data_IF_921146828646
#
_entry.id   IF_921146828646
#
_cell.length_a   1.000
_cell.length_b   1.000
_cell.length_c   1.000
_cell.angle_alpha   90.00
_cell.angle_beta   90.00
_cell.angle_gamma   90.00
#
_symmetry.space_group_name_H-M   'P 1'
#
loop_
_entity.id
_entity.type
_entity.pdbx_description
1 polymer ?
#
# COMPACT_ATOMS: atom_id res chain seq x y z
N UNK A 1 -0.96 14.28 4.72
CA UNK A 1 -0.92 12.89 4.39
C UNK A 1 -0.97 12.40 2.91
N UNK A 2 0.07 12.37 2.08
CA UNK A 2 -0.07 11.84 0.67
C UNK A 2 -0.49 10.55 0.35
N UNK A 3 -1.87 10.77 0.51
CA UNK A 3 -2.77 9.51 0.16
C UNK A 3 -2.58 9.66 -1.71
N UNK A 4 -1.79 9.05 -2.03
CA UNK A 4 -1.70 9.19 -3.35
C UNK A 4 -3.08 8.53 -4.50
N UNK A 5 -3.64 7.63 -3.72
CA UNK A 5 -4.47 6.71 -4.44
C UNK A 5 -6.02 6.58 -3.73
N UNK A 6 -5.93 7.35 -2.13
CA UNK A 6 -7.06 7.56 -1.42
C UNK A 6 -7.49 9.12 -1.10
N UNK A 7 -8.54 9.53 -1.05
CA UNK A 7 -9.01 10.76 -0.30
C UNK A 7 -9.65 10.39 0.49
N UNK A 8 -9.70 10.61 1.63
CA UNK A 8 -10.57 10.60 3.08
C UNK A 8 -11.68 11.17 2.89
N UNK A 9 -11.83 12.43 1.99
CA UNK A 9 -13.24 13.25 2.19
C UNK A 9 -14.38 12.54 1.12
N UNK A 10 -13.84 11.78 0.11
CA UNK A 10 -14.56 11.38 -0.44
C UNK A 10 -14.76 10.36 -0.23
N UNK A 11 -14.10 9.43 -0.11
CA UNK A 11 -14.64 7.67 0.71
C UNK A 11 -15.01 8.02 2.07
N UNK A 12 -15.25 9.22 3.03
CA UNK A 12 -16.20 9.09 4.43
C UNK A 12 -17.33 8.60 4.19
N UNK A 13 -18.26 7.66 4.97
CA UNK A 13 -18.47 7.05 5.51
C UNK A 13 -19.67 5.62 4.39
N UNK A 14 -18.53 5.57 3.57
CA UNK A 14 -18.52 4.68 2.34
C UNK A 14 -18.00 2.75 3.26
N UNK A 15 -18.71 2.03 2.71
CA UNK A 15 -18.53 0.87 3.16
C UNK A 15 -17.17 0.39 2.72
N UNK A 16 -17.36 -1.11 3.10
CA UNK A 16 -15.32 -1.05 3.46
C UNK A 16 -15.65 -2.03 1.48
N UNK A 17 -16.84 -1.95 1.16
CA UNK A 17 -17.22 -2.76 -0.37
C UNK A 17 -17.06 -1.54 -1.02
N UNK A 18 -17.60 -0.74 -1.44
CA UNK A 18 -17.50 0.71 -1.92
C UNK A 18 -16.00 1.35 -1.86
N UNK A 19 -15.82 1.55 -0.63
CA UNK A 19 -14.23 2.49 -0.18
C UNK A 19 -13.09 1.54 -1.67
N UNK A 20 -13.05 0.26 -1.44
CA UNK A 20 -11.98 -0.78 -2.63
C UNK A 20 -12.59 -0.96 -3.59
N UNK A 21 -13.88 -0.36 -4.29
CA UNK A 21 -13.77 -0.41 -5.48
C UNK A 21 -12.96 -0.86 -6.72
N UNK A 22 -11.78 0.45 -6.29
CA UNK A 22 -11.45 0.45 -7.78
C UNK A 22 -10.09 -0.51 -7.60
N UNK A 23 -10.24 -1.36 -6.35
CA UNK A 23 -8.68 -2.42 -6.42
C UNK A 23 -9.14 -3.66 -7.04
N UNK A 24 -9.22 -4.18 -8.13
CA UNK A 24 -8.77 -5.41 -8.45
C UNK A 24 -9.21 -6.50 -7.86
N UNK A 25 -10.19 -7.33 -8.10
CA UNK A 25 -10.54 -8.77 -7.27
C UNK A 25 -10.67 -8.82 -5.79
N UNK A 26 -11.00 -7.22 -5.54
CA UNK A 26 -11.16 -7.05 -3.41
C UNK A 26 -12.24 -7.81 -3.18
N UNK A 27 -13.58 -7.68 -4.22
CA UNK A 27 -14.72 -8.12 -3.87
C UNK A 27 -15.11 -9.60 -3.74
N UNK A 28 -14.33 -10.37 -4.62
CA UNK A 28 -14.77 -11.80 -4.85
C UNK A 28 -13.48 -12.27 -3.63
N UNK A 29 -11.94 -11.93 -3.47
CA UNK A 29 -11.06 -12.71 -2.79
C UNK A 29 -10.87 -12.49 -1.59
N UNK A 30 -11.04 -10.73 -1.26
CA UNK A 30 -10.42 -10.37 0.03
C UNK A 30 -11.89 -9.64 0.91
N UNK A 31 -12.85 -9.12 0.26
CA UNK A 31 -13.84 -8.29 1.06
C UNK A 31 -14.34 -9.75 2.38
N UNK A 32 -14.75 -10.60 2.06
CA UNK A 32 -15.37 -11.40 2.98
C UNK A 32 -13.90 -11.95 4.19
N UNK A 33 -13.12 -12.15 3.70
CA UNK A 33 -11.96 -12.79 4.64
C UNK A 33 -11.48 -11.78 5.62
N UNK A 34 -11.65 -10.06 4.91
CA UNK A 34 -11.18 -8.92 5.56
C UNK A 34 -12.36 -8.67 6.57
N UNK A 35 -13.38 -8.61 6.32
CA UNK A 35 -14.84 -8.43 7.22
C UNK A 35 -14.77 -9.77 8.32
N UNK A 36 -14.54 -10.69 8.24
CA UNK A 36 -14.13 -11.46 9.51
C UNK A 36 -12.85 -11.39 10.11
N UNK A 37 -11.53 -10.88 9.73
CA UNK A 37 -10.63 -10.17 10.69
C UNK A 37 -10.95 -9.16 11.11
N UNK A 38 -11.72 -8.26 10.96
CA UNK A 38 -12.48 -6.62 11.57
C UNK A 38 -13.53 -7.29 12.57
N UNK A 39 -14.22 -8.36 12.30
CA UNK A 39 -15.03 -8.44 13.06
C UNK A 39 -14.73 -9.54 14.44
N UNK A 40 -13.79 -10.00 14.22
CA UNK A 40 -13.19 -10.89 15.24
C UNK A 40 -11.74 -10.67 15.81
N UNK A 41 -11.30 -9.38 15.49
CA UNK A 41 -9.84 -8.77 16.28
C UNK A 41 -9.85 -8.33 17.66
N UNK A 42 -9.18 -8.98 18.15
CA UNK A 42 -9.27 -8.61 19.10
C UNK A 42 -7.65 -8.18 19.88
N UNK A 43 -6.72 -8.78 19.13
CA UNK A 43 -5.41 -8.26 19.43
C UNK A 43 -4.95 -7.08 17.87
N UNK A 44 -4.04 -6.39 18.49
CA UNK A 44 -3.52 -5.73 17.09
C UNK A 44 -3.37 -6.26 16.30
N UNK A 45 -3.04 -5.88 14.72
CA UNK A 45 -2.02 -7.21 13.79
C UNK A 45 -1.99 -5.64 12.87
N UNK A 46 -0.65 -5.96 11.74
CA UNK A 46 -0.21 -5.33 11.06
C UNK A 46 0.45 -5.91 10.01
N UNK A 47 0.41 -5.50 8.55
CA UNK A 47 0.97 -5.70 7.35
C UNK A 47 1.52 -4.42 6.69
N UNK A 48 2.33 -5.25 6.06
CA UNK A 48 2.94 -4.26 4.71
C UNK A 48 1.94 -4.21 3.53
N UNK A 49 2.05 -2.99 2.90
CA UNK A 49 1.95 -2.90 1.70
C UNK A 49 2.79 -2.35 1.04
N UNK A 50 3.13 -2.46 -0.99
CA UNK A 50 3.86 -1.79 -1.14
C UNK A 50 3.58 -1.41 -2.58
N UNK A 51 4.19 -0.54 -2.97
CA UNK A 51 4.16 0.30 -4.54
C UNK A 51 5.60 0.75 -5.19
N UNK A 52 5.73 0.27 -6.35
CA UNK A 52 6.87 0.67 -7.13
C UNK A 52 6.33 2.67 -7.43
N UNK A 53 6.34 3.58 -7.62
CA UNK A 53 6.15 4.91 -7.52
C UNK A 53 7.53 5.93 -8.26
N UNK A 54 6.61 6.30 -9.64
CA UNK A 54 7.86 7.47 -10.06
C UNK A 54 7.79 8.70 -9.57
N UNK A 55 8.65 9.82 -9.22
CA UNK A 55 8.92 10.62 -8.77
C UNK A 55 8.47 11.82 -10.12
N UNK A 56 7.36 12.14 -10.70
CA UNK A 56 7.55 13.22 -11.75
C UNK A 56 7.45 14.73 -11.34
N UNK A 57 8.06 15.49 -11.67
CA UNK A 57 7.47 16.94 -11.65
C UNK A 57 6.76 17.23 -12.83
N UNK A 58 5.19 17.46 -12.62
CA UNK A 58 4.52 17.92 -13.44
C UNK A 58 5.12 17.67 -14.96
N UNK A 59 6.28 18.35 -15.53
CA UNK A 59 6.45 19.01 -16.88
C UNK A 59 7.82 18.16 -17.51
N UNK A 60 8.34 16.75 -16.84
CA UNK A 60 9.41 15.92 -17.31
C UNK A 60 8.74 14.95 -18.82
N UNK A 61 9.16 14.98 -19.71
CA UNK A 61 8.92 13.90 -20.79
C UNK A 61 9.32 12.95 -20.31
N UNK A 62 8.97 11.42 -20.49
CA UNK A 62 9.77 9.98 -20.06
C UNK A 62 11.07 10.08 -20.76
N UNK A 63 12.32 9.99 -20.42
CA UNK A 63 13.32 9.60 -20.36
C UNK A 63 13.07 7.87 -21.42
N UNK A 64 13.35 7.28 -22.67
CA UNK A 64 13.59 5.78 -22.32
C UNK A 64 14.76 5.26 -22.32
N UNK A 65 15.39 5.97 -21.35
CA UNK A 65 16.38 5.63 -20.40
C UNK A 65 15.96 4.90 -19.19
N UNK A 66 16.70 3.48 -18.71
CA UNK A 66 16.03 2.73 -17.54
C UNK A 66 17.62 3.36 -16.75
N UNK A 67 18.48 3.74 -16.76
CA UNK A 67 19.25 4.03 -15.55
C UNK A 67 19.06 5.40 -15.09
N UNK A 68 18.01 6.29 -16.10
CA UNK A 68 17.45 8.05 -15.72
C UNK A 68 15.82 7.67 -15.66
N UNK A 69 15.40 6.50 -15.39
CA UNK A 69 13.53 5.90 -14.76
C UNK A 69 14.44 5.34 -13.21
N UNK A 70 15.58 4.65 -13.28
CA UNK A 70 15.80 4.22 -12.35
C UNK A 70 16.14 5.28 -10.69
N UNK A 71 16.43 6.01 -11.45
CA UNK A 71 16.96 7.70 -10.73
C UNK A 71 15.65 8.07 -10.34
N UNK A 72 14.41 8.10 -10.80
CA UNK A 72 13.26 8.71 -10.56
C UNK A 72 11.98 8.21 -9.40
N UNK A 73 12.35 6.36 -9.82
CA UNK A 73 11.78 5.48 -9.16
C UNK A 73 12.14 5.66 -7.68
N UNK A 74 11.30 5.33 -6.95
CA UNK A 74 11.01 4.93 -5.39
C UNK A 74 10.06 3.70 -4.72
N UNK A 75 10.73 3.00 -3.86
CA UNK A 75 9.64 2.05 -3.42
C UNK A 75 9.16 3.00 -2.54
N UNK A 76 7.93 2.64 -2.12
CA UNK A 76 6.56 2.82 -1.00
C UNK A 76 6.49 2.04 -0.46
N UNK A 77 6.77 2.06 0.73
CA UNK A 77 6.55 0.48 1.82
C UNK A 77 5.41 1.47 2.63
N UNK A 78 4.20 1.14 2.90
CA UNK A 78 3.20 1.46 3.65
C UNK A 78 3.18 0.37 5.19
N UNK A 79 3.58 0.45 6.35
CA UNK A 79 3.37 0.39 7.38
C UNK A 79 1.88 0.31 8.22
N UNK A 80 0.91 -0.76 7.88
CA UNK A 80 -0.47 -0.84 7.97
C UNK A 80 -0.52 -1.10 9.33
N UNK A 81 -0.94 -0.47 10.12
CA UNK A 81 -2.01 -1.16 11.61
C UNK A 81 -3.14 -1.09 11.81
N UNK A 82 -4.09 -2.05 12.31
CA UNK A 82 -5.06 -2.18 12.87
C UNK A 82 -5.55 -2.58 13.88
N UNK A 83 -6.13 -1.88 14.90
CA UNK A 83 -6.14 -2.19 16.13
C UNK A 83 -8.08 -1.73 16.77
N UNK A 84 -8.81 -2.43 17.63
CA UNK A 84 -9.91 -1.89 18.43
C UNK A 84 -9.41 -1.05 19.11
N UNK A 85 -10.36 0.11 19.65
CA UNK A 85 -10.37 1.08 20.58
C UNK A 85 -10.84 0.33 21.84
N UNK A 86 -9.82 0.62 22.73
CA UNK A 86 -10.57 0.00 23.90
C UNK A 86 -11.50 0.82 24.87
N UNK A 87 -11.89 1.59 25.27
CA UNK A 87 -13.04 2.10 25.47
C UNK A 87 -14.64 2.14 24.52
N UNK A 88 -13.98 2.06 23.08
CA UNK A 88 -15.02 1.76 22.15
C UNK A 88 -15.13 0.53 21.25
N UNK A 89 -15.23 -0.56 21.81
CA UNK A 89 -14.74 -1.50 20.50
C UNK A 89 -15.41 -1.57 19.59
N UNK A 90 -16.26 -1.19 19.29
CA UNK A 90 -17.04 -0.97 17.71
C UNK A 90 -16.29 0.08 16.69
N UNK A 91 -15.44 0.65 17.27
CA UNK A 91 -14.51 1.10 15.92
C UNK A 91 -13.35 0.40 16.49
N UNK A 92 -12.37 0.64 14.70
CA UNK A 92 -10.94 0.17 14.61
C UNK A 92 -10.60 1.31 13.80
N UNK A 93 -9.34 1.49 14.69
CA UNK A 93 -8.51 2.48 14.14
C UNK A 93 -7.50 1.64 13.30
N UNK A 94 -7.88 2.39 12.21
CA UNK A 94 -6.40 1.92 10.71
C UNK A 94 -5.45 3.11 10.76
N UNK A 95 -4.00 2.44 10.55
CA UNK A 95 -2.99 3.32 10.61
C UNK A 95 -2.22 3.27 9.56
N UNK A 96 -2.01 4.29 9.06
CA UNK A 96 -0.73 3.89 7.47
C UNK A 96 0.39 5.19 7.95
N UNK A 97 1.65 4.29 7.95
CA UNK A 97 2.47 5.15 7.99
C UNK A 97 3.83 4.63 6.33
N UNK A 98 3.77 5.56 5.68
CA UNK A 98 4.03 5.08 4.03
C UNK A 98 6.08 5.75 4.88
N UNK A 99 7.02 5.02 4.17
CA UNK A 99 7.92 4.90 3.85
C UNK A 99 8.05 5.02 2.58
N UNK A 100 9.41 6.01 1.97
CA UNK A 100 10.05 6.08 0.58
C UNK A 100 11.54 6.18 0.54
N UNK A 101 11.60 5.04 -0.32
CA UNK A 101 13.13 4.97 -0.20
C UNK A 101 13.73 4.94 -1.55
N UNK A 102 14.58 5.83 -2.83
CA UNK A 102 15.09 5.63 -3.87
C UNK A 102 15.38 4.02 -4.23
N UNK A 103 14.74 3.57 -5.26
CA UNK A 103 14.79 2.70 -5.77
C UNK A 103 16.05 2.04 -6.14
N UNK A 104 17.20 2.72 -6.31
CA UNK A 104 18.32 2.26 -6.47
C UNK A 104 19.24 2.20 -5.38
N UNK A 105 18.50 2.52 -4.07
CA UNK A 105 19.46 2.04 -2.76
C UNK A 105 19.27 0.86 -2.61
N UNK A 106 18.04 0.04 -3.10
CA UNK A 106 17.93 -1.52 -3.03
C UNK A 106 19.31 -1.91 -3.63
N UNK A 107 19.80 -1.34 -4.62
CA UNK A 107 20.94 -1.99 -4.63
C UNK A 107 22.37 -2.67 -4.03
N UNK A 108 22.04 -1.69 -2.50
CA UNK A 108 23.18 -1.59 -1.92
C UNK A 108 22.64 -2.84 -0.63
N UNK A 109 21.23 -3.39 -1.01
CA UNK A 109 20.84 -4.41 0.31
C UNK A 109 20.03 -5.41 -0.84
N UNK A 110 21.40 -6.56 -0.91
CA UNK A 110 21.23 -7.98 -1.54
C UNK A 110 19.86 -8.77 -1.18
N UNK A 111 19.41 -8.83 -0.04
CA UNK A 111 18.38 -9.74 0.20
C UNK A 111 17.16 -8.95 0.18
N UNK A 112 16.89 -7.58 0.04
CA UNK A 112 15.80 -6.48 -0.13
C UNK A 112 15.68 -6.73 -1.56
N UNK A 113 16.86 -6.67 -2.27
CA UNK A 113 16.36 -6.48 -3.96
C UNK A 113 15.93 -7.85 -4.23
N UNK A 114 16.34 -9.23 -3.64
CA UNK A 114 15.78 -10.87 -3.82
C UNK A 114 14.15 -10.54 -3.40
N UNK A 115 14.29 -9.81 -2.38
CA UNK A 115 12.43 -10.38 -1.76
C UNK A 115 11.84 -9.77 -2.94
N UNK A 116 12.25 -7.96 -2.96
CA UNK A 116 10.95 -7.56 -4.05
C UNK A 116 11.10 -8.18 -5.39
N UNK A 117 12.38 -8.51 -6.21
CA UNK A 117 12.27 -9.45 -7.23
C UNK A 117 11.49 -10.40 -7.48
N UNK A 118 11.34 -11.09 -6.48
CA UNK A 118 10.07 -12.41 -5.74
C UNK A 118 9.19 -12.02 -5.79
N UNK A 119 8.59 -11.08 -5.20
CA UNK A 119 6.88 -10.40 -5.09
C UNK A 119 6.82 -9.36 -5.96
N UNK A 120 7.45 -9.25 -7.13
CA UNK A 120 7.38 -8.57 -8.61
C UNK A 120 6.87 -9.48 -9.73
N UNK A 121 7.98 -11.09 -9.96
CA UNK A 121 7.03 -11.86 -10.45
C UNK A 121 6.10 -12.32 -10.27
N UNK A 122 5.44 -12.23 -8.98
CA UNK A 122 4.48 -13.31 -8.19
C UNK A 122 3.44 -12.50 -8.77
N UNK A 123 3.26 -11.28 -8.67
CA UNK A 123 2.00 -10.18 -8.88
C UNK A 123 1.77 -10.73 -10.17
N UNK A 124 0.20 -10.77 -10.07
CA UNK A 124 -0.88 -10.78 -11.26
C UNK A 124 -0.69 -10.19 -12.68
N UNK A 125 -1.12 -10.57 -13.44
CA UNK A 125 -0.56 -9.47 -14.99
C UNK A 125 -2.09 -8.34 -14.94
#
# INVERSE_FOLDING_TARGET
>A
VVTSSFDPVSKHMLPMLEMHDPVPQYAEDLHASMGRVFATLKKPVWRANFAVAEWRDEEEASSEDDDALLQRLYLKVEYETLRRLPKHPEYLVFTIRSHMDPLLELASMPLACAALEEEIRLLPE
#
